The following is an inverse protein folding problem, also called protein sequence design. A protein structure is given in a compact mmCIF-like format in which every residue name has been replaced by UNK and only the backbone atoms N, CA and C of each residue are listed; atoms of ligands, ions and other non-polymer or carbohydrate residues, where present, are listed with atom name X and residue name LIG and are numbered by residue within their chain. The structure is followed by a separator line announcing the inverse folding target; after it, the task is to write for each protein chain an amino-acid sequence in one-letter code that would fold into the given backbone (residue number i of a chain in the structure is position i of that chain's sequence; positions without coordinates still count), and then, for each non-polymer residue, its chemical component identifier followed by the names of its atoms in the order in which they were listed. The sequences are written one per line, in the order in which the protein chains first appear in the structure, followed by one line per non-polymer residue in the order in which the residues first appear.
data_IF_558799712627
#
_entry.id   IF_558799712627
#
_cell.length_a   1.000
_cell.length_b   1.000
_cell.length_c   1.000
_cell.angle_alpha   90.00
_cell.angle_beta   90.00
_cell.angle_gamma   90.00
#
_symmetry.space_group_name_H-M   'P 1'
#
loop_
_entity.id
_entity.type
_entity.pdbx_description
1 polymer ?
#
# COMPACT_ATOMS: atom_id res chain seq x y z
N UNK A 1 2.84 -25.64 -3.76
CA UNK A 1 3.61 -24.50 -3.51
C UNK A 1 3.73 -22.70 -4.61
N UNK A 2 4.00 -22.80 -5.48
CA UNK A 2 4.34 -22.28 -6.78
C UNK A 2 3.30 -20.86 -6.90
N UNK A 3 1.70 -21.44 -6.97
CA UNK A 3 0.66 -20.85 -6.90
C UNK A 3 0.55 -19.96 -5.80
N UNK A 4 0.67 -20.24 -4.26
CA UNK A 4 1.05 -19.17 -2.94
C UNK A 4 2.14 -18.47 -3.21
N UNK A 5 3.30 -18.99 -4.13
CA UNK A 5 4.01 -17.90 -4.15
C UNK A 5 3.90 -16.86 -4.85
N UNK A 6 3.25 -17.10 -6.18
CA UNK A 6 2.55 -16.17 -7.12
C UNK A 6 1.91 -15.46 -5.82
N UNK A 7 0.95 -15.45 -5.20
CA UNK A 7 -0.20 -15.06 -4.50
C UNK A 7 0.59 -13.92 -3.24
N UNK A 8 1.66 -14.69 -2.64
CA UNK A 8 2.20 -13.83 -1.88
C UNK A 8 3.20 -12.59 -3.10
N UNK A 9 3.39 -12.55 -3.94
CA UNK A 9 4.16 -11.62 -4.74
C UNK A 9 3.39 -10.88 -5.24
N UNK A 10 2.11 -11.34 -5.52
CA UNK A 10 1.11 -10.08 -6.04
C UNK A 10 0.92 -9.53 -5.17
N UNK A 11 0.45 -10.14 -3.90
CA UNK A 11 -0.21 -9.06 -2.35
C UNK A 11 1.18 -8.30 -2.45
N UNK A 12 2.24 -8.68 -2.06
CA UNK A 12 3.12 -7.79 -1.43
C UNK A 12 3.39 -6.52 -2.57
N UNK A 13 3.91 -6.86 -4.20
CA UNK A 13 3.29 -6.03 -5.13
C UNK A 13 2.65 -4.91 -4.80
N UNK A 14 1.31 -5.24 -4.19
CA UNK A 14 -0.24 -4.64 -4.47
C UNK A 14 0.40 -3.36 -3.42
N UNK A 15 0.84 -4.02 -1.97
CA UNK A 15 1.43 -3.36 -0.98
C UNK A 15 2.25 -2.37 -1.01
N UNK A 16 3.60 -2.91 -1.68
CA UNK A 16 4.76 -1.62 -2.25
C UNK A 16 4.08 -0.43 -3.18
N UNK A 17 3.39 -0.78 -4.08
CA UNK A 17 2.61 -0.08 -5.42
C UNK A 17 2.11 1.17 -4.28
N UNK A 18 0.87 1.18 -3.68
CA UNK A 18 0.25 1.57 -2.67
C UNK A 18 1.04 2.36 -1.59
N UNK A 19 1.59 1.29 -0.77
CA UNK A 19 2.42 2.53 -0.18
C UNK A 19 3.50 3.44 -0.38
N UNK A 20 4.12 3.19 -1.82
CA UNK A 20 4.77 4.22 -2.73
C UNK A 20 3.85 5.61 -3.18
N UNK A 21 2.49 5.15 -3.13
CA UNK A 21 1.28 6.21 -3.10
C UNK A 21 1.14 6.98 -2.39
N UNK A 22 1.05 6.74 -0.84
CA UNK A 22 0.61 6.88 -0.22
C UNK A 22 1.98 7.82 0.32
N UNK A 23 2.98 7.51 0.54
CA UNK A 23 4.62 8.32 0.46
C UNK A 23 4.41 9.42 -0.72
N UNK A 24 4.31 9.23 -1.94
CA UNK A 24 4.26 10.13 -3.19
C UNK A 24 3.02 11.31 -2.73
N UNK A 25 1.40 10.99 -2.14
CA UNK A 25 0.67 11.82 -1.75
C UNK A 25 1.50 12.70 -0.14
N UNK A 26 1.71 12.20 0.66
CA UNK A 26 2.50 12.56 2.12
C UNK A 26 3.27 13.76 1.65
N UNK A 27 4.05 13.38 0.48
CA UNK A 27 4.90 14.37 0.04
C UNK A 27 4.52 15.40 -0.96
N UNK A 28 3.52 15.18 -1.19
CA UNK A 28 2.90 16.27 -2.44
C UNK A 28 2.64 17.25 -1.03
N UNK A 29 1.78 17.00 -0.09
CA UNK A 29 1.37 17.52 0.71
C UNK A 29 2.00 18.40 1.79
N UNK A 30 4.05 17.92 1.77
CA UNK A 30 4.69 18.88 2.19
C UNK A 30 4.95 17.81 3.36
N UNK A 31 4.24 16.71 3.75
CA UNK A 31 5.27 15.17 4.91
C UNK A 31 6.26 15.38 4.77
N UNK A 32 6.99 15.14 5.66
CA UNK A 32 8.42 14.71 5.57
C UNK A 32 8.05 13.78 6.36
N UNK A 33 8.57 12.36 5.66
CA UNK A 33 8.21 10.73 6.31
C UNK A 33 9.53 10.62 7.20
N UNK A 34 10.63 11.53 6.69
CA UNK A 34 12.45 11.28 7.01
C UNK A 34 12.68 12.19 8.06
N UNK A 35 12.31 13.17 8.50
CA UNK A 35 12.42 14.29 9.39
C UNK A 35 12.41 13.61 10.87
N UNK A 36 13.45 13.89 11.43
CA UNK A 36 14.37 13.39 13.05
C UNK A 36 13.18 13.70 13.94
N UNK A 37 13.52 13.03 15.03
CA UNK A 37 12.14 14.11 15.92
C UNK A 37 10.49 13.65 15.87
N UNK A 38 10.17 12.76 14.60
CA UNK A 38 9.14 12.24 14.71
C UNK A 38 7.97 13.36 14.77
N UNK A 39 8.07 14.29 14.21
CA UNK A 39 7.19 15.73 14.39
C UNK A 39 5.66 15.17 14.10
N UNK A 40 4.65 15.67 14.37
CA UNK A 40 3.51 15.36 13.50
C UNK A 40 3.42 15.32 11.90
N UNK A 41 4.19 15.85 11.60
CA UNK A 41 4.03 15.48 9.39
C UNK A 41 4.89 14.20 9.08
N UNK A 42 5.90 14.18 9.79
CA UNK A 42 6.31 12.76 9.80
C UNK A 42 5.14 11.58 10.21
N UNK A 43 4.57 11.59 11.53
CA UNK A 43 3.59 10.67 11.61
C UNK A 43 2.41 10.69 10.72
N UNK A 44 2.00 11.45 10.38
CA UNK A 44 0.95 11.51 9.68
C UNK A 44 1.41 11.18 7.86
N UNK A 45 2.56 10.81 7.77
CA UNK A 45 3.10 10.46 6.69
C UNK A 45 3.60 9.30 6.85
N UNK A 46 3.81 8.59 7.82
CA UNK A 46 3.59 7.08 8.08
C UNK A 46 2.38 6.60 8.19
N UNK A 47 1.52 6.96 8.67
CA UNK A 47 -0.01 6.95 8.50
C UNK A 47 -0.55 6.54 7.06
N UNK A 48 0.07 7.61 6.25
CA UNK A 48 -0.77 7.65 4.34
C UNK A 48 -0.27 6.55 3.87
N UNK A 49 1.41 6.23 3.87
CA UNK A 49 2.45 5.24 3.46
C UNK A 49 1.40 3.84 4.03
N UNK A 50 0.79 3.50 5.75
CA UNK A 50 0.62 2.37 6.14
C UNK A 50 -1.00 2.43 5.34
N UNK A 51 -1.58 3.22 5.19
CA UNK A 51 -3.28 3.03 4.20
C UNK A 51 -2.89 3.23 3.06
N UNK A 52 -1.93 3.67 2.43
CA UNK A 52 -1.73 3.82 1.11
C UNK A 52 -1.32 1.93 0.71
N UNK A 53 -0.29 1.39 1.32
CA UNK A 53 -0.39 -0.01 1.55
C UNK A 53 -1.16 -0.73 1.42
N UNK A 54 -1.76 -0.78 2.91
CA UNK A 54 -3.53 -1.46 2.99
C UNK A 54 -4.25 -1.69 1.95
N UNK A 55 -4.34 -0.25 1.70
CA UNK A 55 -5.21 -0.44 0.16
C UNK A 55 -4.78 -1.13 -0.97
N UNK A 56 -3.21 -0.69 -1.10
CA UNK A 56 -2.72 -1.82 -2.35
C UNK A 56 -2.39 -2.73 -2.44
N UNK A 57 -2.60 -3.79 -1.14
CA UNK A 57 -3.03 -5.07 -0.39
C UNK A 57 -4.13 -5.47 -0.77
N UNK A 58 -4.90 -4.43 -0.35
CA UNK A 58 -6.64 -4.73 -0.69
C UNK A 58 -7.31 -5.11 -1.84
N UNK A 59 -6.53 -3.87 -2.91
CA UNK A 59 -6.68 -4.25 -3.98
C UNK A 59 -6.25 -5.39 -5.10
N UNK A 60 -5.13 -5.40 -4.99
CA UNK A 60 -4.53 -6.00 -5.41
C UNK A 60 -5.53 -7.81 -4.97
N UNK A 61 -5.63 -8.11 -4.59
CA UNK A 61 -6.42 -9.42 -3.45
C UNK A 61 -7.68 -9.21 -4.05
N UNK A 62 -8.32 -8.16 -4.61
CA UNK A 62 -9.22 -8.07 -5.60
C UNK A 62 -9.44 -8.40 -6.61
N UNK A 63 -8.38 -7.56 -7.09
CA UNK A 63 -8.31 -7.88 -8.68
C UNK A 63 -7.71 -9.33 -8.70
N UNK A 64 -7.38 -10.29 -7.93
CA UNK A 64 -7.56 -11.62 -7.78
C UNK A 64 -8.33 -12.46 -7.47
N UNK A 65 -9.37 -11.87 -6.85
CA UNK A 65 -10.94 -12.57 -6.62
C UNK A 65 -11.47 -13.14 -7.53
N UNK A 66 -11.87 -14.47 -7.98
CA UNK A 66 -12.30 -15.28 -9.04
C UNK A 66 -13.30 -14.22 -9.56
N UNK A 67 -13.46 -13.85 -10.91
CA UNK A 67 -14.70 -13.26 -11.16
C UNK A 67 -16.14 -13.88 -10.58
N UNK A 68 -16.87 -13.72 -9.97
CA UNK A 68 -18.30 -14.23 -9.12
C UNK A 68 -18.66 -14.33 -10.71
N UNK A 69 -18.75 -15.99 -10.60
CA UNK A 69 -19.21 -16.57 -12.14
C UNK A 69 -20.84 -15.82 -12.26
N UNK A 70 -21.12 -15.16 -13.27
CA UNK A 70 -22.63 -14.84 -14.19
C UNK A 70 -23.21 -16.16 -13.84
N UNK A 71 -24.36 -15.56 -13.18
CA UNK A 71 -25.50 -16.66 -12.73
C UNK A 71 -25.48 -17.60 -14.06
#
# INVERSE_FOLDING_TARGET
MFASLIEGLTDAIGFVVGALLGYGLGVAFGLNLFAEGYGTGSIIAILLVGIGGGMGLQAARRFRAPKPDAE
#
